data_IF_737432440051
#
_entry.id   IF_737432440051
#
_cell.length_a   1.000
_cell.length_b   1.000
_cell.length_c   1.000
_cell.angle_alpha   90.00
_cell.angle_beta   90.00
_cell.angle_gamma   90.00
#
_symmetry.space_group_name_H-M   'P 1'
#
loop_
_entity.id
_entity.type
_entity.pdbx_description
1 polymer ?
#
# COMPACT_ATOMS: atom_id res chain seq x y z
N UNK A 1 -3.98 -16.44 -28.52
CA UNK A 1 -5.40 -17.40 -27.42
C UNK A 1 -5.73 -16.11 -26.68
N UNK A 2 -7.00 -15.80 -26.73
CA UNK A 2 -7.54 -14.95 -25.88
C UNK A 2 -8.04 -15.36 -24.95
N UNK A 3 -7.57 -14.90 -23.41
CA UNK A 3 -8.39 -15.58 -22.48
C UNK A 3 -9.48 -14.96 -22.12
N UNK A 4 -10.62 -15.21 -21.68
CA UNK A 4 -11.88 -14.29 -21.25
C UNK A 4 -12.15 -13.78 -20.39
N UNK A 5 -12.81 -12.65 -20.06
CA UNK A 5 -12.45 -11.91 -18.98
C UNK A 5 -13.59 -12.49 -17.60
N UNK A 6 -14.01 -13.68 -17.67
CA UNK A 6 -15.07 -14.18 -16.51
C UNK A 6 -13.95 -15.01 -15.56
N UNK A 7 -12.68 -15.59 -16.37
CA UNK A 7 -11.83 -16.74 -15.34
C UNK A 7 -11.50 -15.88 -14.26
N UNK A 8 -10.89 -14.39 -14.20
CA UNK A 8 -10.27 -13.83 -12.98
C UNK A 8 -11.51 -13.23 -11.44
N UNK A 9 -12.44 -13.55 -11.41
CA UNK A 9 -13.19 -13.30 -10.60
C UNK A 9 -14.02 -14.29 -9.66
N UNK A 10 -13.84 -14.80 -8.46
CA UNK A 10 -14.53 -15.43 -7.37
C UNK A 10 -15.40 -15.07 -6.80
N UNK A 11 -16.50 -15.45 -6.54
CA UNK A 11 -17.98 -15.16 -6.18
C UNK A 11 -18.05 -16.01 -4.84
N UNK A 12 -18.84 -15.99 -3.43
CA UNK A 12 -18.70 -16.67 -2.38
C UNK A 12 -20.32 -16.05 -1.90
N UNK A 13 -21.30 -16.22 -1.53
CA UNK A 13 -22.46 -15.69 -1.02
C UNK A 13 -22.82 -14.16 -1.52
N UNK A 14 -22.64 -13.56 -0.85
CA UNK A 14 -22.79 -12.01 -1.22
C UNK A 14 -21.50 -11.33 -2.09
N UNK A 15 -20.62 -12.01 -1.73
CA UNK A 15 -19.14 -11.32 -1.83
C UNK A 15 -18.79 -11.79 -3.16
N UNK A 16 -17.82 -10.81 -4.22
CA UNK A 16 -17.20 -10.69 -5.38
C UNK A 16 -15.62 -10.59 -5.15
N UNK A 17 -14.80 -11.30 -5.22
CA UNK A 17 -13.92 -10.91 -5.45
C UNK A 17 -13.17 -10.92 -6.85
N UNK A 18 -12.73 -9.71 -7.25
CA UNK A 18 -12.22 -9.25 -8.64
C UNK A 18 -10.59 -9.42 -8.68
N UNK A 19 -9.84 -10.22 -8.78
CA UNK A 19 -8.67 -10.28 -9.11
C UNK A 19 -7.26 -9.62 -9.81
N UNK A 20 -8.32 -8.88 -11.09
CA UNK A 20 -7.72 -8.01 -12.20
C UNK A 20 -7.79 -6.77 -11.53
N UNK A 21 -8.91 -6.13 -10.62
CA UNK A 21 -8.87 -4.93 -10.06
C UNK A 21 -8.88 -4.87 -8.73
N UNK A 22 -8.15 -5.89 -8.19
CA UNK A 22 -7.85 -6.15 -6.83
C UNK A 22 -9.31 -5.80 -5.45
N UNK A 23 -10.37 -5.87 -5.73
CA UNK A 23 -11.28 -5.65 -4.96
C UNK A 23 -12.34 -6.56 -4.29
N UNK A 24 -12.54 -6.51 -3.47
CA UNK A 24 -13.56 -7.18 -2.62
C UNK A 24 -15.12 -6.49 -3.11
N UNK A 25 -16.24 -6.67 -3.61
CA UNK A 25 -17.60 -6.34 -3.64
C UNK A 25 -18.16 -6.99 -2.78
N UNK A 26 -19.38 -6.84 -1.96
CA UNK A 26 -20.52 -7.08 -1.40
C UNK A 26 -22.35 -6.39 -1.85
N UNK A 27 -22.70 -7.29 -1.98
CA UNK A 27 -24.17 -7.20 -3.00
C UNK A 27 -23.92 -5.94 -3.78
N UNK A 28 -22.99 -5.88 -4.59
CA UNK A 28 -21.90 -5.17 -5.84
C UNK A 28 -21.54 -3.60 -5.16
N UNK A 29 -21.33 -3.52 -3.67
CA UNK A 29 -20.57 -2.47 -3.40
C UNK A 29 -19.35 -2.75 -2.67
N UNK A 30 -18.53 -2.04 -3.29
CA UNK A 30 -16.74 -2.15 -2.64
C UNK A 30 -16.25 -2.37 -1.19
N UNK A 31 -16.02 -3.25 -0.66
CA UNK A 31 -15.65 -3.35 0.50
C UNK A 31 -14.42 -3.09 0.45
N UNK A 32 -14.15 -2.12 1.36
CA UNK A 32 -12.36 -1.84 1.51
C UNK A 32 -12.11 -2.97 2.35
N UNK A 33 -10.68 -3.38 1.91
CA UNK A 33 -10.23 -4.49 2.51
C UNK A 33 -8.66 -4.24 2.29
N UNK A 34 -7.57 -4.60 3.06
CA UNK A 34 -6.41 -4.22 3.15
C UNK A 34 -5.67 -5.18 2.71
N UNK A 35 -4.48 -4.79 2.18
CA UNK A 35 -3.73 -5.88 1.23
C UNK A 35 -3.28 -7.18 1.62
N UNK A 36 -3.06 -7.37 2.73
CA UNK A 36 -2.40 -8.76 3.08
C UNK A 36 -3.67 -9.12 3.61
N UNK A 37 -5.19 -8.63 3.60
CA UNK A 37 -6.22 -9.38 4.28
C UNK A 37 -6.59 -9.96 2.70
N UNK A 38 -6.53 -9.39 1.47
CA UNK A 38 -6.78 -9.56 0.31
C UNK A 38 -6.43 -10.62 -0.09
N UNK A 39 -4.79 -10.40 -0.24
CA UNK A 39 -4.14 -11.62 -0.47
C UNK A 39 -4.06 -12.71 0.28
N UNK A 40 -4.53 -12.83 1.46
CA UNK A 40 -4.80 -14.37 2.54
C UNK A 40 -6.18 -14.79 1.60
N UNK A 41 -7.09 -14.09 1.40
CA UNK A 41 -8.77 -14.01 0.98
C UNK A 41 -8.19 -14.77 -0.38
N UNK A 42 -7.61 -14.25 -1.69
CA UNK A 42 -7.04 -14.74 -2.76
C UNK A 42 -6.54 -15.74 -2.34
N UNK A 43 -5.49 -16.34 -1.69
CA UNK A 43 -4.18 -17.38 -2.24
C UNK A 43 -5.46 -18.30 -1.06
N UNK A 44 -6.32 -18.19 0.07
CA UNK A 44 -7.40 -19.68 0.55
C UNK A 44 -8.61 -19.56 -0.28
N UNK A 45 -9.04 -18.45 -1.55
CA UNK A 45 -9.87 -18.76 -2.88
C UNK A 45 -9.50 -19.72 -4.11
N UNK A 46 -8.29 -19.42 -3.87
CA UNK A 46 -7.16 -20.67 -4.87
C UNK A 46 -7.33 -22.07 -4.58
N UNK A 47 -7.28 -22.28 -3.45
CA UNK A 47 -7.22 -23.33 -2.76
C UNK A 47 -8.49 -23.60 -1.74
N UNK A 48 -9.76 -23.78 -2.11
CA UNK A 48 -10.77 -24.25 -1.55
C UNK A 48 -10.51 -25.47 -1.05
N UNK A 49 -11.65 -25.42 0.03
CA UNK A 49 -11.25 -26.92 1.07
C UNK A 49 -9.89 -27.56 1.17
N UNK A 50 -9.09 -26.76 0.73
CA UNK A 50 -7.79 -27.46 0.89
C UNK A 50 -7.47 -26.96 2.64
N UNK A 51 -6.56 -27.83 3.55
CA UNK A 51 -6.26 -27.20 4.45
C UNK A 51 -4.95 -26.82 4.29
N UNK A 52 -4.59 -25.30 4.56
CA UNK A 52 -3.70 -24.69 4.34
C UNK A 52 -2.54 -24.44 5.64
N UNK A 53 -1.20 -24.87 5.54
CA UNK A 53 -0.74 -24.62 7.24
C UNK A 53 -0.39 -23.15 7.53
N UNK A 54 -0.29 -22.79 8.49
CA UNK A 54 0.23 -21.43 8.61
C UNK A 54 1.57 -20.71 8.10
N UNK A 55 2.57 -21.62 8.03
CA UNK A 55 3.70 -21.33 7.31
C UNK A 55 3.81 -21.09 5.61
N UNK A 56 2.65 -21.63 5.35
CA UNK A 56 2.34 -21.49 4.06
C UNK A 56 1.81 -20.56 3.44
N UNK A 57 0.60 -20.16 4.37
CA UNK A 57 -0.12 -18.75 4.66
C UNK A 57 0.78 -18.07 4.66
N UNK A 58 1.72 -17.75 5.52
CA UNK A 58 2.90 -17.04 5.51
C UNK A 58 3.85 -16.85 4.79
N UNK A 59 4.32 -17.57 4.22
CA UNK A 59 4.98 -17.98 2.88
C UNK A 59 4.12 -16.90 1.41
N UNK A 60 3.22 -17.59 1.29
CA UNK A 60 2.15 -17.13 0.28
C UNK A 60 1.68 -15.85 0.80
N UNK A 61 1.57 -14.78 1.48
CA UNK A 61 1.24 -13.94 1.93
C UNK A 61 2.41 -12.59 2.42
N UNK A 62 3.52 -13.01 2.89
CA UNK A 62 4.48 -11.89 3.80
C UNK A 62 5.95 -12.54 2.64
N UNK A 63 6.09 -13.64 2.00
CA UNK A 63 7.03 -14.00 1.03
C UNK A 63 8.60 -13.55 0.98
N UNK A 64 8.92 -12.88 1.89
CA UNK A 64 10.62 -12.59 2.70
C UNK A 64 10.26 -11.67 3.76
N UNK A 65 9.39 -11.35 4.48
CA UNK A 65 9.21 -11.01 5.78
C UNK A 65 9.36 -12.05 7.07
N UNK A 66 10.16 -11.47 7.66
CA UNK A 66 10.10 -12.44 9.37
C UNK A 66 8.27 -11.75 10.04
N UNK A 67 7.37 -12.42 9.98
CA UNK A 67 6.31 -12.23 10.47
C UNK A 67 6.01 -13.18 11.43
N UNK A 68 5.23 -12.70 12.80
CA UNK A 68 5.27 -13.73 13.83
C UNK A 68 3.45 -14.45 13.56
N UNK A 69 3.03 -15.33 14.00
CA UNK A 69 2.02 -16.11 13.69
C UNK A 69 0.59 -14.67 14.76
N UNK A 70 1.05 -14.03 15.75
CA UNK A 70 0.42 -13.14 15.63
C UNK A 70 -0.45 -11.80 14.47
N UNK A 71 0.66 -11.76 13.72
CA UNK A 71 0.41 -11.04 12.33
C UNK A 71 -0.56 -12.15 11.28
N UNK A 72 -0.50 -12.89 11.14
CA UNK A 72 -1.34 -14.03 10.63
C UNK A 72 -2.96 -13.87 11.39
N UNK A 73 -2.72 -14.55 12.35
CA UNK A 73 -4.12 -14.00 13.43
C UNK A 73 -4.71 -12.82 12.98
N UNK A 74 -4.04 -11.89 13.32
CA UNK A 74 -4.68 -10.26 12.90
C UNK A 74 -5.56 -10.19 11.83
N UNK A 75 -4.63 -10.73 10.88
CA UNK A 75 -5.23 -10.89 8.96
C UNK A 75 -6.44 -11.29 9.11
N UNK A 76 -6.33 -12.92 9.74
CA UNK A 76 -7.09 -13.58 9.41
C UNK A 76 -9.02 -12.79 10.40
N UNK A 77 -8.70 -12.16 11.53
CA UNK A 77 -9.03 -11.40 12.54
C UNK A 77 -10.09 -10.55 11.58
N UNK A 78 -9.29 -9.88 11.15
CA UNK A 78 -9.62 -8.57 10.27
C UNK A 78 -10.51 -9.27 9.21
N UNK A 79 -10.06 -10.53 8.20
CA UNK A 79 -10.68 -10.80 7.24
C UNK A 79 -12.11 -11.28 7.63
N UNK A 80 -12.24 -11.99 8.94
CA UNK A 80 -13.44 -12.45 9.49
C UNK A 80 -14.43 -11.35 9.76
N UNK A 81 -13.90 -10.28 10.26
CA UNK A 81 -14.65 -9.34 10.37
C UNK A 81 -15.10 -8.80 9.49
N UNK A 82 -14.30 -8.38 7.78
CA UNK A 82 -15.02 -7.96 6.88
C UNK A 82 -16.39 -8.69 6.24
N UNK A 83 -16.26 -9.91 6.14
CA UNK A 83 -16.25 -11.16 5.58
C UNK A 83 -18.16 -11.02 5.87
N UNK A 84 -17.92 -10.94 7.82
CA UNK A 84 -19.19 -11.18 8.58
C UNK A 84 -19.39 -12.52 8.40
N UNK A 85 -20.90 -12.77 8.39
CA UNK A 85 -21.33 -14.55 8.41
C UNK A 85 -20.46 -15.20 7.20
N UNK A 86 -20.54 -14.88 5.98
CA UNK A 86 -19.50 -15.63 5.51
C UNK A 86 -17.93 -15.57 6.00
N UNK A 87 -17.71 -15.11 6.91
CA UNK A 87 -16.60 -15.43 7.32
C UNK A 87 -16.54 -17.17 8.45
N UNK A 88 -17.67 -17.59 8.34
CA UNK A 88 -18.07 -18.88 9.21
C UNK A 88 -17.04 -19.93 8.17
N UNK A 89 -17.02 -19.68 6.79
CA UNK A 89 -16.21 -20.54 5.61
C UNK A 89 -14.82 -20.51 6.12
N UNK A 90 -14.43 -19.28 6.76
CA UNK A 90 -12.72 -19.73 6.99
C UNK A 90 -12.59 -20.36 8.35
N UNK A 91 -12.25 -21.50 8.63
CA UNK A 91 -12.14 -22.60 9.83
C UNK A 91 -10.83 -22.13 10.17
N UNK A 92 -10.33 -22.02 11.36
CA UNK A 92 -9.02 -22.42 11.83
C UNK A 92 -9.25 -23.78 12.29
N UNK A 93 -8.21 -24.97 12.50
CA UNK A 93 -8.18 -26.15 12.57
C UNK A 93 -6.80 -26.00 13.47
N UNK A 94 -6.87 -26.92 14.78
CA UNK A 94 -5.65 -26.39 15.92
C UNK A 94 -4.69 -27.07 14.87
N UNK A 95 -3.65 -26.66 15.18
CA UNK A 95 -2.06 -27.10 14.99
C UNK A 95 -2.22 -27.74 13.38
N UNK A 96 -3.17 -27.78 12.45
CA UNK A 96 -3.21 -27.86 11.20
C UNK A 96 -3.11 -26.70 10.28
N UNK A 97 -3.78 -25.21 10.77
CA UNK A 97 -3.79 -24.66 9.88
C UNK A 97 -5.62 -24.18 9.94
N UNK A 98 -5.41 -23.37 8.46
CA UNK A 98 -6.50 -22.92 8.01
C UNK A 98 -7.43 -23.43 6.73
N UNK A 99 -8.59 -22.99 6.45
CA UNK A 99 -9.37 -23.38 5.72
C UNK A 99 -10.03 -22.87 5.16
N UNK A 100 -11.05 -22.78 3.92
CA UNK A 100 -12.10 -21.55 3.32
C UNK A 100 -12.89 -22.60 2.45
N UNK A 101 -14.30 -22.81 3.01
CA UNK A 101 -15.10 -23.72 2.72
C UNK A 101 -15.93 -23.41 1.64
N UNK A 102 -16.29 -23.78 0.63
CA UNK A 102 -17.28 -23.93 -0.77
C UNK A 102 -18.63 -23.67 0.00
N UNK A 103 -18.89 -24.05 1.34
CA UNK A 103 -19.95 -23.81 1.55
C UNK A 103 -19.58 -23.85 3.24
N UNK A 104 -20.58 -22.58 3.69
CA UNK A 104 -20.43 -22.29 5.21
C UNK A 104 -20.39 -23.56 5.92
N UNK A 105 -19.91 -23.45 7.39
CA UNK A 105 -20.49 -24.74 7.82
C UNK A 105 -21.18 -24.55 8.45
N UNK A 106 -22.59 -25.53 8.37
CA UNK A 106 -23.83 -25.97 9.15
C UNK A 106 -23.37 -26.12 11.08
N UNK A 107 -23.93 -24.73 11.41
CA UNK A 107 -23.40 -25.43 12.82
C UNK A 107 -24.05 -26.57 13.28
N UNK A 108 -23.01 -27.48 13.11
CA UNK A 108 -23.45 -29.00 13.97
C UNK A 108 -22.59 -29.16 15.12
N UNK A 109 -23.42 -28.12 16.54
CA UNK A 109 -23.15 -28.76 18.04
C UNK A 109 -22.65 -30.41 17.85
N UNK A 110 -21.31 -30.74 17.13
CA UNK A 110 -21.58 -32.02 17.79
C UNK A 110 -19.70 -32.54 18.01
N UNK A 111 -19.08 -32.18 19.05
CA UNK A 111 -17.81 -32.75 19.53
C UNK A 111 -17.68 -34.23 18.84
N UNK A 112 -16.63 -34.30 17.82
CA UNK A 112 -16.34 -35.46 17.02
C UNK A 112 -15.37 -35.85 18.25
N UNK A 113 -15.42 -36.99 18.47
CA UNK A 113 -14.80 -37.96 19.69
C UNK A 113 -13.51 -38.22 19.37
N UNK A 114 -12.91 -38.29 20.38
CA UNK A 114 -11.33 -38.96 20.43
C UNK A 114 -11.10 -40.27 20.05
N UNK A 115 -10.51 -40.35 18.69
CA UNK A 115 -9.83 -41.77 18.40
C UNK A 115 -7.86 -41.89 18.10
N UNK A 116 -7.43 -41.76 19.16
CA UNK A 116 -6.06 -42.05 19.09
C UNK A 116 -5.29 -42.53 17.79
N UNK A 117 -4.13 -41.71 17.32
CA UNK A 117 -3.10 -42.31 16.84
C UNK A 117 -2.20 -41.05 16.17
N UNK A 118 -0.74 -40.71 17.21
CA UNK A 118 0.47 -40.34 17.57
C UNK A 118 1.39 -40.48 16.40
N UNK A 119 1.46 -39.57 15.99
CA UNK A 119 2.97 -39.34 14.94
C UNK A 119 4.09 -39.08 15.88
N UNK A 120 5.28 -39.43 16.06
CA UNK A 120 6.66 -38.72 16.62
C UNK A 120 6.60 -37.71 16.43
N UNK A 121 7.19 -37.23 18.15
CA UNK A 121 7.06 -35.64 18.20
C UNK A 121 8.77 -35.05 17.83
N UNK A 122 8.74 -34.32 17.14
CA UNK A 122 10.59 -33.87 16.48
C UNK A 122 10.97 -32.57 17.04
N UNK A 123 11.73 -32.92 17.91
CA UNK A 123 12.48 -31.62 19.13
C UNK A 123 12.82 -30.82 18.29
N UNK A 124 12.34 -29.33 18.69
CA UNK A 124 12.30 -28.16 18.56
C UNK A 124 12.90 -27.42 19.74
N UNK A 125 14.27 -27.29 19.77
CA UNK A 125 14.78 -26.36 21.07
C UNK A 125 14.83 -25.19 19.28
N UNK A 126 14.91 -23.86 20.08
CA UNK A 126 14.97 -22.62 19.04
C UNK A 126 16.44 -22.37 18.92
N UNK A 127 17.08 -21.90 17.61
CA UNK A 127 18.19 -21.37 17.60
C UNK A 127 18.14 -19.79 17.98
N UNK A 128 18.55 -19.30 18.51
CA UNK A 128 18.61 -17.66 18.91
C UNK A 128 19.41 -16.73 17.69
N UNK A 129 19.70 -15.35 17.42
CA UNK A 129 20.05 -14.66 17.84
C UNK A 129 19.70 -14.37 16.15
N UNK A 130 18.78 -13.44 15.62
CA UNK A 130 18.33 -12.60 14.25
C UNK A 130 18.67 -10.80 14.86
N UNK A 131 18.62 -10.17 15.92
CA UNK A 131 18.55 -9.10 15.86
C UNK A 131 19.60 -8.21 15.65
N UNK A 132 20.85 -8.47 15.30
CA UNK A 132 22.39 -8.14 14.78
C UNK A 132 22.40 -7.55 13.72
N UNK A 133 21.80 -8.10 12.69
CA UNK A 133 21.97 -7.71 11.16
C UNK A 133 21.28 -6.66 10.31
N UNK A 134 19.98 -6.77 10.98
CA UNK A 134 18.33 -5.44 10.99
C UNK A 134 19.11 -4.24 11.08
N UNK A 135 19.87 -4.15 12.30
CA UNK A 135 20.58 -2.42 12.55
C UNK A 135 21.61 -2.25 12.15
N UNK A 136 22.45 -3.35 11.38
CA UNK A 136 23.39 -2.91 10.62
C UNK A 136 23.37 -2.17 8.57
N UNK A 137 22.17 -3.01 8.42
CA UNK A 137 21.63 -2.82 6.97
C UNK A 137 21.23 -1.44 7.07
N UNK A 138 20.37 -1.33 8.04
CA UNK A 138 19.60 0.31 8.32
C UNK A 138 20.54 1.51 8.17
N UNK A 139 22.00 1.18 9.09
CA UNK A 139 22.68 2.67 9.42
C UNK A 139 23.54 2.47 8.04
N UNK A 140 23.73 1.33 7.00
CA UNK A 140 24.28 1.32 5.79
C UNK A 140 23.34 2.23 4.61
N UNK A 141 21.90 2.14 4.71
CA UNK A 141 21.03 3.08 4.24
C UNK A 141 21.49 4.53 4.62
N UNK A 142 20.80 4.87 5.69
CA UNK A 142 21.29 5.78 6.66
C UNK A 142 21.40 6.33 7.63
N UNK A 143 22.90 7.10 8.28
CA UNK A 143 23.08 6.98 9.51
C UNK A 143 21.94 7.06 10.41
N UNK A 144 22.45 6.54 11.50
CA UNK A 144 20.88 6.80 12.39
C UNK A 144 20.66 7.99 13.02
N UNK A 145 21.64 8.96 13.11
CA UNK A 145 21.09 10.38 13.46
C UNK A 145 20.11 11.10 12.33
N UNK A 146 20.52 11.05 11.26
CA UNK A 146 19.78 11.26 10.03
C UNK A 146 18.24 10.80 9.68
N UNK A 147 18.29 9.32 10.09
CA UNK A 147 17.02 8.68 10.69
C UNK A 147 15.72 9.34 11.27
N UNK A 148 16.51 9.56 12.52
CA UNK A 148 15.78 10.16 13.78
C UNK A 148 15.34 11.67 13.78
N UNK A 149 16.18 12.30 12.92
CA UNK A 149 16.03 13.51 12.02
C UNK A 149 15.00 14.17 11.51
N UNK A 150 15.07 13.31 10.32
CA UNK A 150 13.90 13.53 9.50
C UNK A 150 12.68 13.06 9.90
N UNK A 151 12.33 11.39 10.75
CA UNK A 151 11.52 11.23 11.46
C UNK A 151 11.03 12.34 12.62
N UNK A 152 11.45 13.09 13.40
CA UNK A 152 11.42 14.29 14.25
C UNK A 152 10.58 15.16 13.40
N UNK A 153 11.21 15.80 11.69
CA UNK A 153 10.73 17.11 11.07
C UNK A 153 9.25 16.02 10.80
N UNK A 154 9.31 14.68 10.07
CA UNK A 154 8.01 14.34 10.04
C UNK A 154 7.02 14.63 10.46
N UNK A 155 7.35 14.17 12.19
CA UNK A 155 5.91 14.13 13.27
C UNK A 155 6.10 15.50 13.81
N UNK A 156 7.18 16.80 13.27
CA UNK A 156 6.47 18.56 13.77
C UNK A 156 5.51 18.96 12.71
N UNK A 157 5.33 18.09 11.69
CA UNK A 157 4.43 18.27 10.84
C UNK A 157 2.89 18.25 11.37
N UNK A 158 2.65 16.79 12.35
CA UNK A 158 2.06 16.70 13.47
C UNK A 158 0.82 17.83 14.22
N UNK A 159 2.06 18.35 14.94
CA UNK A 159 1.94 19.33 15.78
C UNK A 159 2.09 20.68 14.51
N UNK A 160 2.21 21.12 13.47
CA UNK A 160 2.39 22.27 12.74
C UNK A 160 2.46 22.02 11.01
N UNK A 161 1.05 21.68 10.36
CA UNK A 161 1.36 21.18 9.13
C UNK A 161 1.81 22.26 7.97
N UNK A 162 1.80 23.65 8.83
CA UNK A 162 2.74 24.41 7.41
C UNK A 162 4.32 24.24 7.32
N UNK A 163 5.25 22.75 8.49
CA UNK A 163 6.07 22.63 8.45
C UNK A 163 6.65 21.84 6.77
N UNK A 164 5.30 21.09 5.79
CA UNK A 164 5.20 19.95 5.38
C UNK A 164 6.83 20.10 3.97
N UNK A 165 6.66 21.71 3.88
CA UNK A 165 7.59 21.95 2.89
C UNK A 165 9.22 21.88 2.77
N UNK A 166 9.49 22.01 4.16
CA UNK A 166 10.90 21.80 4.97
C UNK A 166 11.08 20.52 5.09
N UNK A 167 10.05 19.38 5.87
CA UNK A 167 10.25 18.19 5.46
C UNK A 167 10.71 17.65 3.93
N UNK A 168 9.67 17.67 3.11
CA UNK A 168 9.36 17.30 1.83
C UNK A 168 11.55 17.66 1.50
N UNK A 169 11.75 18.74 1.66
CA UNK A 169 13.27 19.55 1.28
C UNK A 169 14.20 18.64 2.34
N UNK A 170 14.14 18.63 3.51
CA UNK A 170 14.67 17.28 3.81
C UNK A 170 14.83 15.71 3.51
N UNK A 171 13.57 15.22 3.00
CA UNK A 171 13.31 14.15 2.67
C UNK A 171 14.29 14.08 1.18
N UNK A 172 14.05 15.01 -0.06
CA UNK A 172 14.75 15.17 -0.85
C UNK A 172 16.23 15.80 -0.73
N UNK A 173 16.48 15.73 0.06
CA UNK A 173 18.12 15.95 -0.06
C UNK A 173 19.03 14.71 0.46
N UNK A 174 17.88 13.71 1.29
CA UNK A 174 18.40 12.80 1.56
C UNK A 174 18.42 11.34 0.81
N UNK A 175 17.68 11.64 0.03
CA UNK A 175 16.76 10.79 -1.29
C UNK A 175 17.72 11.28 -2.69
N UNK A 176 18.62 12.36 -2.20
CA UNK A 176 19.30 12.50 -3.70
C UNK A 176 18.18 13.18 -5.09
N UNK A 177 17.31 13.56 -4.56
CA UNK A 177 15.72 13.64 -5.68
C UNK A 177 15.84 15.57 -6.08
N UNK A 178 15.39 15.68 -6.99
CA UNK A 178 14.90 16.58 -7.80
C UNK A 178 13.81 17.60 -7.29
N UNK A 179 12.98 16.76 -6.71
CA UNK A 179 11.96 16.99 -6.12
C UNK A 179 10.74 15.87 -5.17
N UNK A 180 10.57 16.38 -4.36
CA UNK A 180 9.32 16.02 -3.65
C UNK A 180 8.27 16.54 -3.33
N UNK A 181 6.95 15.48 -3.65
CA UNK A 181 5.48 16.11 -3.53
C UNK A 181 4.74 15.45 -3.27
N UNK A 182 4.47 16.05 -1.48
CA UNK A 182 3.44 14.90 -0.42
C UNK A 182 1.57 15.61 -1.72
N UNK A 183 1.14 14.36 -1.48
CA UNK A 183 -0.99 14.70 -2.80
C UNK A 183 -1.67 13.68 -1.22
N UNK A 184 -2.99 15.54 -1.97
CA UNK A 184 -3.79 14.16 -1.62
C UNK A 184 -4.57 14.00 -2.70
N UNK A 185 -5.05 13.02 -3.87
CA UNK A 185 -6.03 13.31 -5.21
C UNK A 185 -7.18 13.04 -4.64
N UNK A 186 -8.38 13.66 -5.22
CA UNK A 186 -10.15 12.94 -5.10
C UNK A 186 -9.56 12.17 -6.41
N UNK A 187 -9.78 10.86 -6.46
CA UNK A 187 -9.87 10.06 -7.68
C UNK A 187 -11.55 10.26 -8.42
N UNK A 188 -12.32 10.36 -7.71
CA UNK A 188 -13.72 10.47 -8.64
C UNK A 188 -14.14 11.67 -9.62
N UNK A 189 -13.33 12.73 -9.02
CA UNK A 189 -13.04 13.90 -9.98
C UNK A 189 -11.55 14.23 -10.74
N UNK A 190 -10.62 13.20 -10.45
CA UNK A 190 -9.53 13.28 -11.26
C UNK A 190 -8.94 14.64 -11.28
N UNK A 191 -8.90 14.94 -9.68
CA UNK A 191 -8.09 16.07 -9.25
C UNK A 191 -7.06 16.16 -7.90
N UNK A 192 -5.69 16.92 -7.87
CA UNK A 192 -5.54 17.07 -6.37
C UNK A 192 -6.10 18.31 -5.65
N UNK A 193 -6.71 17.93 -4.76
CA UNK A 193 -6.98 18.00 -3.47
C UNK A 193 -5.94 19.67 -2.57
N UNK A 194 -4.59 18.86 -2.11
CA UNK A 194 -4.26 19.19 -1.35
C UNK A 194 -2.82 19.05 -2.01
N UNK A 195 -1.77 20.00 -2.31
CA UNK A 195 -0.14 19.51 -2.54
C UNK A 195 0.59 20.14 -1.92
N UNK A 196 1.34 19.25 -1.14
CA UNK A 196 3.06 20.62 -0.83
C UNK A 196 4.13 19.92 -1.76
N UNK A 197 4.31 20.81 -2.42
CA UNK A 197 5.96 20.38 -3.59
C UNK A 197 7.42 21.46 -2.74
N UNK A 198 8.08 20.48 -3.13
CA UNK A 198 9.78 21.31 -3.59
C UNK A 198 10.07 20.70 -5.01
N UNK A 199 10.85 21.95 -5.50
CA UNK A 199 11.66 21.60 -7.01
C UNK A 199 10.60 21.70 -7.65
N UNK A 200 9.10 21.94 -7.59
CA UNK A 200 8.59 22.26 -8.53
C UNK A 200 7.75 23.77 -8.61
N UNK A 201 8.25 24.28 -9.94
CA UNK A 201 7.56 25.59 -10.09
C UNK A 201 5.90 25.25 -10.35
N UNK A 202 5.10 26.56 -10.41
CA UNK A 202 3.86 26.53 -9.98
C UNK A 202 3.19 25.86 -11.90
N UNK A 203 3.62 26.97 -12.79
CA UNK A 203 3.49 26.28 -13.55
C UNK A 203 3.50 24.47 -14.19
N UNK A 204 4.56 24.16 -13.65
CA UNK A 204 5.21 22.98 -13.83
C UNK A 204 4.04 22.30 -13.06
N UNK A 205 3.55 22.57 -12.09
CA UNK A 205 2.46 22.15 -11.13
C UNK A 205 1.09 21.91 -12.08
N UNK A 206 1.11 22.99 -12.63
CA UNK A 206 -0.87 23.09 -13.45
C UNK A 206 -0.26 22.47 -14.26
N UNK A 207 0.67 22.28 -15.63
CA UNK A 207 1.03 21.22 -16.40
C UNK A 207 0.83 19.92 -15.99
N UNK A 208 1.29 19.51 -14.99
CA UNK A 208 1.41 18.32 -14.51
C UNK A 208 -0.42 17.86 -14.23
N UNK A 209 -0.70 18.64 -13.79
CA UNK A 209 -2.16 18.38 -13.28
C UNK A 209 -3.25 18.03 -14.30
N UNK A 210 -3.16 18.36 -15.60
CA UNK A 210 -3.70 18.09 -16.73
C UNK A 210 -3.18 16.96 -17.36
N UNK A 211 -2.54 16.16 -16.68
CA UNK A 211 -2.15 14.27 -17.22
C UNK A 211 -2.61 13.61 -15.89
N UNK A 212 -2.82 14.23 -14.91
CA UNK A 212 -3.32 13.70 -13.60
C UNK A 212 -4.97 12.36 -14.15
N UNK A 213 -5.67 12.81 -14.86
CA UNK A 213 -7.01 11.86 -15.37
C UNK A 213 -6.62 10.26 -16.18
N UNK A 214 -5.39 10.55 -16.84
CA UNK A 214 -4.29 9.57 -17.40
C UNK A 214 -3.85 8.61 -16.27
N UNK A 215 -3.30 9.29 -15.22
CA UNK A 215 -2.54 9.15 -13.96
C UNK A 215 -3.41 7.68 -13.72
N UNK A 216 -4.83 8.65 -13.00
CA UNK A 216 -5.43 7.71 -11.99
C UNK A 216 -6.20 6.70 -12.95
N UNK A 217 -6.05 6.63 -14.34
CA UNK A 217 -6.51 5.62 -14.80
C UNK A 217 -5.52 4.32 -15.19
N UNK A 218 -4.71 4.36 -14.71
CA UNK A 218 -3.77 3.59 -14.52
C UNK A 218 -3.28 3.00 -13.24
N UNK A 219 -4.02 3.61 -11.97
CA UNK A 219 -3.50 3.36 -11.12
C UNK A 219 -3.78 1.59 -10.30
N UNK A 220 -5.02 1.59 -11.29
CA UNK A 220 -5.61 -0.46 -11.00
C UNK A 220 -4.65 -1.30 -11.78
N UNK A 221 -3.83 -0.67 -12.72
CA UNK A 221 -2.79 -1.72 -13.23
C UNK A 221 -1.35 -1.40 -12.31
N UNK A 222 -1.64 -0.54 -12.03
CA UNK A 222 -0.03 -0.11 -11.07
C UNK A 222 -0.30 -0.55 -10.15
N UNK A 223 -1.23 -0.87 -9.10
CA UNK A 223 -1.38 -2.07 -8.13
C UNK A 223 -1.70 -3.20 -7.82
N UNK A 224 -2.54 -3.53 -9.12
CA UNK A 224 -2.35 -5.04 -9.65
C UNK A 224 -0.95 -5.80 -10.18
N UNK A 225 -0.04 -4.74 -10.44
CA UNK A 225 1.49 -5.28 -10.80
C UNK A 225 2.56 -4.44 -10.07
N UNK A 226 2.03 -4.24 -8.72
CA UNK A 226 3.31 -3.56 -7.94
C UNK A 226 3.48 -3.73 -6.89
N UNK A 227 4.77 -3.70 -6.15
CA UNK A 227 5.39 -3.94 -4.76
C UNK A 227 4.30 -4.13 -3.42
N UNK A 228 3.60 -4.75 -2.78
CA UNK A 228 2.61 -3.87 -1.65
C UNK A 228 2.47 -3.07 -1.17
N UNK A 229 1.58 -1.92 -0.32
CA UNK A 229 1.61 -1.10 -0.70
C UNK A 229 2.64 -0.76 0.52
N UNK A 230 3.07 -1.27 1.19
CA UNK A 230 4.38 -0.96 2.50
C UNK A 230 5.69 -0.87 1.91
N UNK A 231 5.84 -0.79 0.20
CA UNK A 231 6.80 -0.77 -0.11
C UNK A 231 6.72 0.15 -1.36
N UNK A 232 8.35 0.85 -1.58
CA UNK A 232 8.10 2.31 -2.65
C UNK A 232 7.43 1.81 -3.86
N UNK A 233 7.14 1.92 -4.79
CA UNK A 233 6.47 1.67 -5.76
C UNK A 233 7.60 2.83 -7.06
N UNK A 234 8.62 1.94 -7.91
CA UNK A 234 9.49 2.70 -8.79
C UNK A 234 9.07 2.13 -10.43
N UNK A 235 8.99 3.92 -11.07
CA UNK A 235 8.12 4.02 -12.30
C UNK A 235 9.13 3.38 -12.85
N UNK A 236 10.21 3.13 -13.19
CA UNK A 236 11.42 2.26 -14.05
C UNK A 236 11.05 1.23 -14.11
N UNK A 237 11.14 0.84 -13.14
CA UNK A 237 11.26 -0.85 -12.29
C UNK A 237 9.50 -1.77 -13.08
N UNK A 238 8.31 -0.99 -13.53
CA UNK A 238 7.29 -1.78 -13.04
C UNK A 238 6.70 -1.39 -14.41
N UNK A 239 6.60 0.12 -15.09
CA UNK A 239 6.30 0.42 -16.15
C UNK A 239 6.66 0.28 -17.37
N UNK A 240 5.93 -0.58 -18.52
CA UNK A 240 6.85 -0.76 -19.79
C UNK A 240 7.21 0.51 -20.15
N UNK A 241 8.85 0.36 -20.95
CA UNK A 241 9.43 0.71 -21.46
C UNK A 241 8.51 1.78 -22.61
N UNK A 242 7.39 0.94 -23.64
CA UNK A 242 6.79 1.62 -24.01
C UNK A 242 5.85 2.54 -23.87
N UNK A 243 5.08 2.85 -22.38
CA UNK A 243 4.79 3.90 -21.59
C UNK A 243 5.59 4.86 -21.18
N UNK A 244 6.68 5.04 -20.99
CA UNK A 244 7.43 5.85 -20.48
C UNK A 244 8.19 6.53 -21.92
N UNK A 245 8.25 5.85 -22.95
CA UNK A 245 8.58 6.59 -24.35
C UNK A 245 7.28 7.19 -24.58
N UNK A 246 6.03 6.73 -24.71
CA UNK A 246 4.93 7.30 -25.04
C UNK A 246 3.90 8.36 -24.24
N UNK A 247 4.01 7.90 -23.14
CA UNK A 247 3.40 8.96 -22.00
C UNK A 247 3.33 10.21 -22.19
N UNK A 248 1.91 10.96 -22.48
CA UNK A 248 1.95 12.51 -22.67
C UNK A 248 2.28 13.04 -21.35
N UNK A 249 2.34 12.79 -20.54
CA UNK A 249 3.33 13.27 -18.88
C UNK A 249 4.48 13.08 -18.73
N UNK A 250 5.12 11.58 -19.24
CA UNK A 250 6.55 12.09 -19.17
C UNK A 250 7.17 12.89 -20.62
N UNK A 251 6.95 12.86 -21.81
CA UNK A 251 7.47 13.83 -22.71
C UNK A 251 7.28 15.38 -21.81
N UNK A 252 6.11 15.75 -21.47
CA UNK A 252 5.99 17.27 -20.99
C UNK A 252 6.04 17.81 -20.10
N UNK A 253 5.91 16.90 -18.80
CA UNK A 253 6.13 17.28 -17.76
C UNK A 253 7.67 17.02 -17.14
N UNK A 254 8.14 15.57 -17.38
CA UNK A 254 9.26 15.10 -17.21
C UNK A 254 10.29 15.05 -17.26
N UNK A 255 10.63 15.01 -19.18
CA UNK A 255 11.83 14.52 -19.41
C UNK A 255 12.23 16.29 -19.86
N UNK A 256 11.46 17.48 -19.60
CA UNK A 256 12.00 18.60 -20.27
C UNK A 256 12.87 19.20 -18.90
N UNK A 257 12.55 18.93 -17.63
CA UNK A 257 13.09 18.93 -16.01
C UNK A 257 14.42 17.54 -16.07
N UNK A 258 14.23 16.97 -16.87
CA UNK A 258 15.89 16.22 -16.90
C UNK A 258 15.23 15.39 -15.95
N UNK A 259 14.17 14.79 -15.64
CA UNK A 259 13.86 13.63 -14.46
C UNK A 259 13.46 12.38 -15.75
N UNK A 260 14.35 11.21 -15.16
CA UNK A 260 14.26 9.94 -15.03
C UNK A 260 13.70 9.12 -14.69
N UNK A 261 13.53 8.93 -13.52
CA UNK A 261 12.60 7.75 -12.92
C UNK A 261 11.88 8.87 -11.90
N UNK A 262 10.97 8.23 -11.21
CA UNK A 262 10.00 8.43 -10.05
C UNK A 262 9.95 7.46 -9.13
N UNK A 263 9.61 7.64 -8.05
CA UNK A 263 9.60 6.87 -6.64
C UNK A 263 8.20 7.11 -6.19
N UNK A 264 6.93 6.28 -5.88
CA UNK A 264 5.89 6.71 -5.58
C UNK A 264 6.17 6.15 -3.94
N UNK A 265 5.42 6.45 -2.99
CA UNK A 265 4.77 6.32 -1.74
C UNK A 265 3.22 6.20 -1.50
N UNK A 266 2.52 5.18 -1.59
CA UNK A 266 1.13 5.51 -1.40
C UNK A 266 1.02 5.03 0.13
N UNK A 267 0.28 6.52 0.42
CA UNK A 267 -0.06 7.05 1.67
C UNK A 267 -1.21 6.20 2.23
N UNK A 268 -2.05 6.52 1.51
CA UNK A 268 -3.48 6.18 1.53
C UNK A 268 -4.66 6.08 0.34
N UNK A 269 -4.82 4.87 -0.10
CA UNK A 269 -5.82 4.51 -0.75
C UNK A 269 -6.83 3.87 -0.68
N UNK A 270 -7.94 4.68 -1.38
CA UNK A 270 -9.58 4.69 -1.03
C UNK A 270 -9.95 4.70 -2.09
N UNK A 271 -11.49 4.20 -2.58
CA UNK A 271 -11.88 4.49 -3.78
C UNK A 271 -11.90 5.63 -4.02
N UNK A 272 -12.18 6.53 -3.44
CA UNK A 272 -12.46 8.12 -3.73
C UNK A 272 -10.67 9.04 -3.50
N UNK A 273 -9.69 8.32 -2.65
CA UNK A 273 -8.98 9.50 -2.13
C UNK A 273 -7.13 8.51 -2.57
N UNK A 274 -6.78 9.79 -2.86
CA UNK A 274 -5.21 8.66 -2.87
C UNK A 274 -4.15 9.49 -2.47
N UNK A 275 -3.60 9.36 -1.15
CA UNK A 275 -2.70 10.10 -0.87
C UNK A 275 -1.20 9.03 -1.36
N UNK A 276 -0.40 9.68 -1.65
CA UNK A 276 0.98 9.49 -1.98
C UNK A 276 2.39 11.07 -1.54
N UNK A 277 3.69 10.45 -1.57
CA UNK A 277 4.48 10.74 -2.00
C UNK A 277 5.41 10.60 -2.70
N UNK A 278 5.41 11.56 -3.77
CA UNK A 278 6.40 10.97 -4.93
C UNK A 278 7.57 11.97 -4.87
N UNK A 279 8.69 10.87 -5.34
CA UNK A 279 10.04 11.27 -5.40
C UNK A 279 10.98 11.45 -6.71
N UNK A 280 11.26 12.93 -7.33
CA UNK A 280 11.85 12.55 -8.79
C UNK A 280 13.16 12.47 -8.65
N UNK A 281 13.88 11.59 -9.57
CA UNK A 281 14.76 12.03 -9.79
C UNK A 281 15.65 12.63 -11.07
N UNK A 282 16.42 13.82 -10.88
CA UNK A 282 17.23 13.81 -11.82
C UNK A 282 18.21 12.78 -12.59
N UNK A 283 18.43 12.91 -14.30
CA UNK A 283 19.43 12.64 -14.51
C UNK A 283 20.87 12.38 -14.02
N UNK A 284 21.52 13.93 -13.31
CA UNK A 284 22.48 13.97 -12.78
C UNK A 284 23.04 12.77 -11.76
N UNK A 285 21.68 12.26 -11.01
CA UNK A 285 21.78 11.33 -10.15
C UNK A 285 22.17 9.85 -10.34
N UNK A 286 21.69 9.67 -11.88
CA UNK A 286 20.98 8.12 -12.36
C UNK A 286 19.85 7.57 -11.91
N UNK A 287 19.31 6.53 -12.36
CA UNK A 287 18.23 6.05 -11.85
C UNK A 287 18.29 5.37 -10.47
N UNK A 288 16.76 5.72 -10.00
CA UNK A 288 16.19 5.05 -8.54
C UNK A 288 17.28 4.18 -7.80
N UNK A 289 18.14 3.95 -6.92
CA UNK A 289 18.97 2.50 -6.48
C UNK A 289 18.36 2.23 -5.47
N UNK A 290 18.36 0.71 -4.62
CA UNK A 290 18.31 -0.12 -3.81
C UNK A 290 18.10 0.77 -2.64
N UNK A 291 19.47 1.80 -2.63
CA UNK A 291 19.42 2.67 -1.44
C UNK A 291 18.46 3.89 -1.10
N UNK A 292 17.86 4.12 -2.21
CA UNK A 292 16.50 5.35 -2.12
C UNK A 292 15.49 4.40 -1.68
N UNK A 293 15.38 2.89 -2.08
CA UNK A 293 14.11 2.68 -1.82
C UNK A 293 13.86 2.17 -0.69
N UNK A 294 15.41 1.67 0.03
CA UNK A 294 15.75 1.04 1.43
C UNK A 294 15.31 2.21 2.33
N UNK A 295 15.61 3.69 1.92
CA UNK A 295 15.19 4.86 2.63
C UNK A 295 13.82 4.76 2.78
N UNK A 296 13.41 4.50 1.43
CA UNK A 296 12.07 4.82 1.23
C UNK A 296 11.13 4.45 2.01
N UNK A 297 11.28 3.12 2.21
CA UNK A 297 10.81 2.01 3.22
C UNK A 297 11.32 2.42 4.19
N UNK A 298 12.03 2.75 5.23
CA UNK A 298 12.10 2.76 6.30
C UNK A 298 11.35 4.40 6.69
N UNK A 299 10.82 5.40 5.73
CA UNK A 299 9.90 6.47 6.58
C UNK A 299 8.54 6.26 6.02
N UNK A 300 8.15 5.35 5.29
CA UNK A 300 6.85 4.81 4.98
C UNK A 300 5.90 4.91 5.87
N UNK A 301 6.26 4.21 6.81
CA UNK A 301 5.34 3.76 8.54
C UNK A 301 5.35 5.21 8.62
N UNK A 302 6.55 6.18 9.07
CA UNK A 302 5.89 7.11 9.58
C UNK A 302 5.08 8.45 9.24
N UNK A 303 5.39 8.02 7.72
CA UNK A 303 4.59 9.20 6.68
C UNK A 303 3.18 8.86 7.08
N UNK A 304 3.07 7.76 6.49
CA UNK A 304 1.02 7.38 7.16
C UNK A 304 1.02 7.66 8.05
N UNK A 305 1.74 7.30 9.41
CA UNK A 305 1.27 8.05 10.80
C UNK A 305 1.09 9.32 10.75
N UNK A 306 1.86 10.08 10.55
CA UNK A 306 2.05 11.48 10.45
C UNK A 306 1.03 12.37 9.60
N UNK A 307 0.36 11.68 8.67
CA UNK A 307 -0.16 11.97 7.41
C UNK A 307 -1.64 11.88 7.96
N UNK A 308 -1.93 10.36 8.31
CA UNK A 308 -3.43 10.50 9.38
C UNK A 308 -3.58 11.00 10.29
N UNK A 309 -2.49 11.66 10.99
CA UNK A 309 -2.45 11.82 12.63
C UNK A 309 -2.65 13.73 12.21
N UNK A 310 -1.95 14.49 11.36
CA UNK A 310 -2.42 15.52 10.96
C UNK A 310 -3.81 16.03 10.35
N UNK A 311 -4.58 15.03 10.37
CA UNK A 311 -5.89 15.26 9.28
C UNK A 311 -5.95 15.93 8.02
N UNK A 312 -4.68 16.18 7.66
CA UNK A 312 -4.95 17.04 6.37
C UNK A 312 -6.18 16.05 5.32
N UNK A 313 -6.36 15.42 5.87
CA UNK A 313 -7.39 14.33 5.10
C UNK A 313 -8.73 14.69 5.84
N UNK A 314 -8.89 15.77 6.50
CA UNK A 314 -10.55 15.60 6.79
C UNK A 314 -11.08 16.78 5.77
N UNK A 315 -12.39 15.87 4.87
CA UNK A 315 -12.86 16.41 4.33
C UNK A 315 -13.51 17.66 4.47
N UNK A 316 -13.96 17.89 5.73
CA UNK A 316 -14.69 18.61 6.43
C UNK A 316 -13.26 19.81 6.51
N UNK A 317 -12.56 19.80 6.39
CA UNK A 317 -11.43 20.90 6.77
C UNK A 317 -11.54 21.55 5.21
N UNK A 318 -11.21 20.89 4.32
CA UNK A 318 -11.44 21.38 3.29
C UNK A 318 -12.63 21.64 2.42
N UNK A 319 -13.42 21.43 3.23
CA UNK A 319 -15.22 21.79 3.00
C UNK A 319 -14.99 23.29 3.41
N UNK A 320 -14.74 23.28 4.81
CA UNK A 320 -14.24 24.82 5.74
C UNK A 320 -13.08 25.95 4.78
N UNK A 321 -12.10 25.54 4.41
CA UNK A 321 -11.33 26.47 3.38
C UNK A 321 -12.40 26.70 2.30
N UNK A 322 -13.09 26.13 1.16
CA UNK A 322 -13.51 26.16 0.23
C UNK A 322 -14.90 27.25 0.90
N UNK A 323 -15.57 27.03 1.65
CA UNK A 323 -16.46 27.86 2.09
C UNK A 323 -16.03 29.28 2.34
N UNK A 324 -14.98 29.61 2.94
CA UNK A 324 -14.23 30.51 3.70
C UNK A 324 -13.62 31.63 2.40
N UNK A 325 -13.15 30.73 1.38
CA UNK A 325 -12.60 31.35 -0.01
C UNK A 325 -13.72 31.85 -0.99
N UNK A 326 -14.99 31.36 -1.00
CA UNK A 326 -16.13 31.60 -1.43
C UNK A 326 -17.17 32.88 -0.51
N UNK A 327 -16.49 33.08 0.18
CA UNK A 327 -17.29 34.40 1.26
C UNK A 327 -16.71 35.67 1.09
N UNK A 328 -15.20 35.24 0.94
CA UNK A 328 -14.59 36.02 1.01
C UNK A 328 -14.40 36.82 -1.00
N UNK A 329 -15.06 35.98 -1.50
CA UNK A 329 -15.08 36.24 -3.25
C UNK A 329 -16.50 37.55 -3.04
N UNK A 330 -17.30 37.31 -2.22
CA UNK A 330 -18.80 38.11 -1.94
C UNK A 330 -18.82 39.14 -1.43
N UNK A 331 -17.52 40.04 -0.63
CA UNK A 331 -17.60 41.11 0.06
C UNK A 331 -16.54 41.84 -0.79
#
# INVERSE_FOLDING_TARGET
MAVSPEENRFSFGAFVLDLQTGLLARDGFVVPIRPKTFTLLMHLLHNPNRVISKDELIAAVWERAVVTDDALTQTVRDLRRILGDEGARLQSLPKRGYVFAHEPAKDNGAKPGLDGRHPPSVDLSPPGSASTHAASIHAALLPPADLSRIIGVIYDCTLDPTRWETALSEIAAVMDAESAILSLNDLRRHRVIIHKNVGWEEEGIAERQKHMPEIHARLGEWFATGPPPDEPYVASRRLPPSYLDSSPYVQTCLKPRGIVDILHQFLIYTPTHLSELVISRHLRYGPITHREIGISALLLPHLRRAVTITNVLDARSVERLRLAETLDLLH
#
